data_IF_804951762228
#
_entry.id   IF_804951762228
#
_cell.length_a   1.000
_cell.length_b   1.000
_cell.length_c   1.000
_cell.angle_alpha   90.00
_cell.angle_beta   90.00
_cell.angle_gamma   90.00
#
_symmetry.space_group_name_H-M   'P 1'
#
loop_
_entity.id
_entity.type
_entity.pdbx_description
1 polymer ?
#
# COMPACT_ATOMS: atom_id res chain seq x y z
N UNK A 1 0.54 -0.26 -7.18
CA UNK A 1 0.74 -1.23 -7.98
C UNK A 1 -0.62 -2.69 -7.68
N UNK A 2 -0.15 -3.34 -8.22
CA UNK A 2 -1.32 -4.80 -8.49
C UNK A 2 -0.78 -5.93 -7.87
N UNK A 3 -1.21 -6.32 -6.89
CA UNK A 3 -0.97 -7.69 -5.67
C UNK A 3 -1.64 -8.57 -6.48
N UNK A 4 -1.05 -9.50 -6.84
CA UNK A 4 -1.79 -11.28 -7.22
C UNK A 4 -2.42 -11.68 -5.96
N UNK A 5 -3.81 -12.27 -5.96
CA UNK A 5 -3.71 -13.06 -4.52
C UNK A 5 -3.18 -14.01 -4.36
N UNK A 6 -2.44 -15.03 -5.25
CA UNK A 6 -1.44 -15.78 -4.92
C UNK A 6 0.15 -14.96 -4.02
N UNK A 7 0.32 -13.84 -4.03
CA UNK A 7 1.52 -13.32 -3.69
C UNK A 7 0.92 -12.99 -2.26
N UNK A 8 -0.34 -12.54 -2.48
CA UNK A 8 -1.09 -12.29 -0.73
C UNK A 8 -1.16 -13.48 0.20
N UNK A 9 -1.47 -14.28 -0.36
CA UNK A 9 -1.72 -15.77 -0.08
C UNK A 9 -0.25 -16.32 0.94
N UNK A 10 0.25 -16.06 -0.59
CA UNK A 10 1.92 -16.72 0.06
C UNK A 10 2.85 -15.92 1.02
N UNK A 11 2.51 -14.37 1.03
CA UNK A 11 2.69 -13.30 1.97
C UNK A 11 2.40 -13.09 3.42
N UNK A 12 0.90 -13.78 3.42
CA UNK A 12 0.41 -13.93 4.73
C UNK A 12 0.80 -15.08 5.47
N UNK A 13 1.12 -16.24 4.70
CA UNK A 13 1.75 -17.58 5.80
C UNK A 13 3.17 -17.41 5.97
N UNK A 14 4.09 -16.62 5.11
CA UNK A 14 5.17 -16.05 5.75
C UNK A 14 4.92 -15.39 6.55
N UNK A 15 4.46 -14.42 6.79
CA UNK A 15 4.47 -13.34 7.97
C UNK A 15 4.17 -14.21 9.23
N UNK A 16 2.86 -15.22 9.26
CA UNK A 16 2.26 -15.79 10.05
C UNK A 16 3.10 -16.94 10.85
N UNK A 17 4.09 -17.29 9.96
CA UNK A 17 5.04 -18.65 10.06
C UNK A 17 5.99 -18.13 10.64
N UNK A 18 6.74 -16.53 10.37
CA UNK A 18 8.10 -15.95 10.76
C UNK A 18 7.61 -15.28 12.19
N UNK A 19 6.28 -14.85 12.20
CA UNK A 19 5.86 -14.39 13.70
C UNK A 19 6.12 -15.36 14.63
N UNK A 20 5.45 -16.33 14.76
CA UNK A 20 5.59 -17.86 15.25
C UNK A 20 6.72 -18.25 15.70
N UNK A 21 7.48 -18.48 14.70
CA UNK A 21 8.80 -18.74 14.83
C UNK A 21 9.77 -18.09 15.54
N UNK A 22 9.06 -16.78 15.81
CA UNK A 22 10.04 -15.49 17.02
C UNK A 22 9.32 -15.41 18.17
N UNK A 23 8.38 -16.26 18.48
CA UNK A 23 7.57 -16.07 19.50
C UNK A 23 7.11 -14.77 19.68
N UNK A 24 7.04 -14.22 18.80
CA UNK A 24 6.41 -13.13 18.63
C UNK A 24 4.69 -12.91 19.22
N UNK A 25 4.61 -13.74 18.64
CA UNK A 25 2.88 -13.54 19.01
C UNK A 25 2.11 -15.14 18.90
N UNK A 26 1.17 -15.35 19.95
CA UNK A 26 0.48 -16.61 20.25
C UNK A 26 -0.94 -16.72 19.53
N UNK A 27 -1.56 -17.41 18.72
CA UNK A 27 -2.41 -17.76 17.97
C UNK A 27 -3.54 -17.70 18.83
N UNK A 28 -4.70 -16.97 18.50
CA UNK A 28 -6.15 -17.84 19.40
C UNK A 28 -7.02 -18.21 18.52
N UNK A 29 -7.16 -18.28 17.36
CA UNK A 29 -7.71 -18.14 16.41
C UNK A 29 -7.14 -19.40 15.18
N UNK A 30 -8.00 -19.83 14.28
CA UNK A 30 -8.03 -20.29 13.38
C UNK A 30 -6.51 -19.96 12.22
N UNK A 31 -5.59 -20.47 11.41
CA UNK A 31 -4.71 -19.58 10.62
C UNK A 31 -5.32 -19.71 9.90
N UNK A 32 -6.48 -19.88 9.27
CA UNK A 32 -7.11 -19.47 7.69
C UNK A 32 -8.03 -18.39 8.56
N UNK A 33 -8.35 -18.46 9.11
CA UNK A 33 -8.92 -16.39 10.06
C UNK A 33 -7.86 -15.38 10.22
N UNK A 34 -6.70 -15.52 10.50
CA UNK A 34 -5.58 -15.01 10.81
C UNK A 34 -5.11 -14.51 9.48
N UNK A 35 -4.71 -15.25 8.51
CA UNK A 35 -4.46 -15.21 7.15
C UNK A 35 -5.25 -14.40 6.72
N UNK A 36 -6.66 -14.56 6.34
CA UNK A 36 -7.54 -14.06 5.65
C UNK A 36 -7.44 -12.32 6.34
N UNK A 37 -7.30 -12.07 7.39
CA UNK A 37 -7.41 -10.53 8.45
C UNK A 37 -6.13 -10.09 7.67
N UNK A 38 -4.57 -10.89 7.07
CA UNK A 38 -3.49 -10.40 6.92
C UNK A 38 -3.83 -9.92 5.45
N UNK A 39 -4.54 -10.35 5.06
CA UNK A 39 -4.57 -10.25 3.45
C UNK A 39 -5.89 -9.37 3.23
N UNK A 40 -6.63 -9.13 4.11
CA UNK A 40 -7.43 -8.04 3.91
C UNK A 40 -6.98 -6.71 4.52
N UNK A 41 -5.52 -6.55 5.23
CA UNK A 41 -5.32 -5.62 5.72
C UNK A 41 -4.36 -4.98 4.30
N UNK A 42 -3.80 -5.69 4.25
CA UNK A 42 -2.69 -5.16 2.94
C UNK A 42 -3.66 -5.34 2.21
N UNK A 43 -4.51 -5.89 1.40
CA UNK A 43 -4.80 -5.07 0.16
C UNK A 43 -5.64 -3.97 0.24
N UNK A 44 -6.35 -3.74 1.60
CA UNK A 44 -7.10 -1.97 1.62
C UNK A 44 -6.08 -1.17 1.71
N UNK A 45 -4.43 -1.48 2.37
CA UNK A 45 -3.22 -0.65 2.35
C UNK A 45 -2.93 -0.26 0.78
N UNK A 46 -3.12 -1.72 -0.54
CA UNK A 46 -2.60 -1.37 -1.60
C UNK A 46 -3.86 -0.22 -2.53
N UNK A 47 -5.21 -0.37 -1.55
CA UNK A 47 -6.36 0.12 -2.29
C UNK A 47 -6.16 1.64 -2.04
N UNK A 48 -5.84 2.14 -0.88
CA UNK A 48 -5.74 3.10 -0.26
C UNK A 48 -4.53 4.08 -1.13
N UNK A 49 -3.28 2.91 -1.22
CA UNK A 49 -2.00 4.21 -1.78
C UNK A 49 -2.71 3.96 -3.38
N UNK A 50 -3.34 3.24 -4.30
CA UNK A 50 -4.01 3.49 -5.29
C UNK A 50 -4.51 4.66 -5.37
N UNK A 51 -5.71 4.82 -4.38
CA UNK A 51 -6.15 6.07 -4.37
C UNK A 51 -5.30 7.39 -4.42
N UNK A 52 -4.06 7.26 -3.86
CA UNK A 52 -3.31 8.32 -3.56
C UNK A 52 -3.11 8.57 -4.36
N UNK A 53 -2.68 7.64 -5.46
CA UNK A 53 -1.83 7.66 -7.32
C UNK A 53 -2.86 8.32 -7.92
N UNK A 54 -4.43 7.79 -7.70
CA UNK A 54 -5.02 8.88 -8.92
C UNK A 54 -5.40 10.02 -8.43
N UNK A 55 -5.17 10.63 -7.20
CA UNK A 55 -5.64 11.37 -6.59
C UNK A 55 -4.39 12.71 -7.09
N UNK A 56 -2.92 11.98 -7.02
CA UNK A 56 -2.10 13.02 -7.56
C UNK A 56 -2.08 13.07 -9.08
N UNK A 57 -2.17 12.27 -9.90
CA UNK A 57 -2.49 12.16 -11.39
C UNK A 57 -3.85 13.15 -11.62
N UNK A 58 -4.56 13.43 -11.05
CA UNK A 58 -5.71 14.42 -10.89
C UNK A 58 -5.28 15.82 -10.92
N UNK A 59 -4.39 15.91 -9.98
CA UNK A 59 -3.91 17.20 -9.40
C UNK A 59 -3.09 17.62 -10.48
N UNK A 60 -2.19 16.61 -10.60
CA UNK A 60 -0.69 16.88 -12.10
C UNK A 60 -1.76 17.15 -12.90
N UNK A 61 -2.69 16.76 -13.81
CA UNK A 61 -3.11 16.88 -14.81
C UNK A 61 -4.46 18.14 -14.76
N UNK A 62 -4.72 18.63 -13.56
CA UNK A 62 -5.08 20.15 -13.40
C UNK A 62 -3.95 20.88 -13.92
N UNK A 63 -2.68 21.12 -13.43
CA UNK A 63 -1.22 21.37 -13.39
C UNK A 63 -0.39 21.65 -14.35
N UNK A 64 -0.82 20.71 -15.31
CA UNK A 64 0.14 20.02 -16.81
C UNK A 64 -0.04 21.34 -17.42
N UNK A 65 -0.42 22.47 -17.42
CA UNK A 65 0.00 23.81 -18.29
C UNK A 65 1.06 24.89 -17.66
N UNK A 66 1.15 24.24 -16.17
CA UNK A 66 1.70 25.25 -15.97
C UNK A 66 3.41 24.95 -15.59
N UNK A 67 3.83 23.48 -15.51
CA UNK A 67 4.70 23.25 -15.12
C UNK A 67 5.95 22.30 -16.61
N UNK A 68 6.42 23.85 -16.73
CA UNK A 68 7.65 23.54 -17.76
C UNK A 68 8.85 23.02 -17.65
N UNK A 69 9.17 23.00 -16.44
CA UNK A 69 10.93 23.03 -16.12
C UNK A 69 10.81 21.77 -14.83
N UNK A 70 10.24 20.86 -14.78
CA UNK A 70 10.89 19.87 -14.45
C UNK A 70 9.54 18.19 -14.60
N UNK A 71 10.52 17.39 -14.24
CA UNK A 71 9.84 16.05 -14.94
C UNK A 71 8.87 15.74 -14.40
N UNK A 72 7.98 15.06 -14.97
CA UNK A 72 6.64 14.78 -14.57
C UNK A 72 6.42 13.39 -13.67
N UNK A 73 7.46 12.71 -13.70
CA UNK A 73 8.06 11.67 -13.20
C UNK A 73 8.27 12.12 -11.43
N UNK A 74 8.81 12.97 -11.43
CA UNK A 74 9.73 13.52 -10.03
C UNK A 74 8.42 14.41 -9.68
N UNK A 75 7.45 14.50 -10.31
CA UNK A 75 6.34 16.06 -10.12
C UNK A 75 5.24 14.60 -8.94
N UNK A 76 4.83 13.44 -10.03
CA UNK A 76 4.31 12.32 -9.53
C UNK A 76 4.48 11.96 -7.85
N UNK A 77 6.08 11.44 -7.90
CA UNK A 77 6.26 11.11 -6.88
C UNK A 77 6.57 12.18 -5.48
N UNK A 78 6.67 13.50 -5.96
CA UNK A 78 6.49 14.05 -5.15
C UNK A 78 5.01 14.68 -4.25
N UNK A 79 4.50 14.74 -5.29
CA UNK A 79 2.91 14.59 -5.04
C UNK A 79 2.52 13.45 -4.16
N UNK A 80 2.88 12.38 -4.47
CA UNK A 80 2.62 11.43 -3.86
C UNK A 80 2.78 11.16 -2.15
N UNK A 81 4.11 11.33 -2.08
CA UNK A 81 4.50 11.55 -0.60
C UNK A 81 4.34 12.42 0.49
N UNK A 82 3.52 13.63 -0.72
CA UNK A 82 3.17 14.95 -0.08
C UNK A 82 1.97 14.71 0.30
N UNK A 83 1.28 13.97 -0.40
CA UNK A 83 -0.03 13.50 -0.07
C UNK A 83 -0.67 12.42 1.15
N UNK A 84 0.53 11.34 0.82
CA UNK A 84 0.67 10.32 2.12
C UNK A 84 0.66 11.05 3.00
N UNK A 85 1.87 11.65 3.34
CA UNK A 85 1.74 12.28 4.79
C UNK A 85 0.43 12.81 4.94
N UNK A 86 0.15 13.50 4.76
CA UNK A 86 -1.13 14.50 4.51
C UNK A 86 -1.74 13.68 5.06
N UNK A 87 -2.67 12.27 4.60
CA UNK A 87 -3.46 11.33 4.55
C UNK A 87 -3.08 10.74 6.16
N UNK A 88 -2.29 10.61 5.98
CA UNK A 88 -1.16 9.92 7.32
C UNK A 88 -1.01 8.27 7.18
N UNK A 89 -0.41 8.19 5.72
CA UNK A 89 -0.09 6.95 5.22
C UNK A 89 1.11 6.93 5.02
N UNK A 90 1.72 5.74 5.30
CA UNK A 90 3.35 5.73 4.79
C UNK A 90 3.37 4.74 4.32
N UNK A 91 4.08 5.51 3.13
CA UNK A 91 5.02 5.00 1.89
C UNK A 91 5.95 4.01 1.93
#
# INVERSE_FOLDING_TARGET
MKIKPEQLDRLSDLLLKRYRGKELIVSRAADADIKTKIAAVISANFAEEEAIEAEVRQMLAAHAAAARDIDPYKMFLIGKQKLAAKKGFIL
#
